data_IF_070876620077
#
_entry.id   IF_070876620077
#
_cell.length_a   1.000
_cell.length_b   1.000
_cell.length_c   1.000
_cell.angle_alpha   90.00
_cell.angle_beta   90.00
_cell.angle_gamma   90.00
#
_symmetry.space_group_name_H-M   'P 1'
#
loop_
_entity.id
_entity.type
_entity.pdbx_description
1 polymer ?
#
# COMPACT_ATOMS: atom_id res chain seq x y z
N UNK A 1 18.25 -14.32 -26.80
CA UNK A 1 17.47 -13.82 -25.73
C UNK A 1 18.23 -14.01 -24.31
N UNK A 2 17.97 -12.90 -23.87
CA UNK A 2 18.71 -13.05 -22.45
C UNK A 2 17.95 -13.39 -21.24
N UNK A 3 17.34 -14.45 -20.96
CA UNK A 3 16.48 -14.41 -19.56
C UNK A 3 17.41 -13.69 -18.52
N UNK A 4 17.56 -13.08 -18.36
CA UNK A 4 17.98 -12.07 -16.74
C UNK A 4 16.60 -12.16 -15.82
N UNK A 5 16.20 -13.18 -15.24
CA UNK A 5 15.57 -13.63 -13.99
C UNK A 5 16.57 -12.26 -12.88
N UNK A 6 16.37 -11.55 -12.49
CA UNK A 6 16.84 -10.29 -11.48
C UNK A 6 15.82 -10.57 -10.44
N UNK A 7 16.25 -11.87 -9.51
CA UNK A 7 15.54 -11.77 -8.16
C UNK A 7 14.27 -11.33 -7.45
N UNK A 8 13.42 -12.35 -6.91
CA UNK A 8 12.89 -12.08 -5.75
C UNK A 8 13.89 -12.31 -4.37
N UNK A 9 15.04 -11.43 -4.06
CA UNK A 9 14.78 -12.11 -2.64
C UNK A 9 13.44 -11.04 -2.02
N UNK A 10 13.31 -11.87 -0.85
CA UNK A 10 12.17 -11.04 0.22
C UNK A 10 12.38 -9.91 0.28
N UNK A 11 12.34 -8.87 -0.12
CA UNK A 11 12.48 -7.48 0.22
C UNK A 11 11.87 -6.87 1.19
N UNK A 12 12.62 -6.33 2.79
CA UNK A 12 11.68 -6.13 3.54
C UNK A 12 11.51 -4.82 3.56
N UNK A 13 10.41 -4.11 3.59
CA UNK A 13 9.95 -2.68 4.56
C UNK A 13 10.97 -2.20 5.50
N UNK A 14 11.14 -1.40 5.43
CA UNK A 14 12.01 -0.27 6.52
C UNK A 14 11.19 1.12 6.80
N UNK A 15 10.93 1.18 7.65
CA UNK A 15 9.45 2.37 8.00
C UNK A 15 10.30 3.57 8.55
N UNK A 16 11.93 3.29 8.92
CA UNK A 16 12.23 4.44 9.11
C UNK A 16 12.51 5.64 7.76
N UNK A 17 11.39 5.81 7.35
CA UNK A 17 11.77 7.37 6.77
C UNK A 17 11.63 8.42 7.29
N UNK A 18 12.55 9.79 6.20
CA UNK A 18 12.57 11.01 6.72
C UNK A 18 11.28 11.77 6.24
N UNK A 19 10.90 12.55 6.71
CA UNK A 19 11.13 12.86 8.34
C UNK A 19 10.59 11.90 9.27
N UNK A 20 10.92 11.11 10.24
CA UNK A 20 10.46 10.43 10.89
C UNK A 20 9.74 10.40 11.19
N UNK A 21 8.09 9.30 11.45
CA UNK A 21 6.55 9.31 11.47
C UNK A 21 6.31 9.59 13.40
N UNK A 22 5.58 10.00 13.69
CA UNK A 22 5.50 10.58 15.12
C UNK A 22 5.71 9.07 16.19
N UNK A 23 4.94 8.27 15.33
CA UNK A 23 4.95 6.88 16.16
C UNK A 23 4.56 5.56 15.18
N UNK A 24 5.93 4.89 15.72
CA UNK A 24 6.04 3.26 14.88
C UNK A 24 5.69 2.10 16.23
N UNK A 25 4.54 1.26 15.64
CA UNK A 25 4.43 -0.12 16.49
C UNK A 25 4.66 -1.18 15.62
N UNK A 26 5.61 -1.58 16.02
CA UNK A 26 5.94 -3.02 15.57
C UNK A 26 5.00 -4.07 16.43
N UNK A 27 4.27 -4.44 15.30
CA UNK A 27 3.84 -5.90 16.27
C UNK A 27 4.08 -7.43 15.32
N UNK A 28 4.03 -8.63 16.45
CA UNK A 28 4.63 -9.87 15.64
C UNK A 28 3.16 -10.06 15.09
N UNK A 29 3.36 -11.20 14.00
CA UNK A 29 2.62 -11.81 13.06
C UNK A 29 2.78 -12.00 11.78
N UNK A 30 1.36 -12.79 10.87
CA UNK A 30 2.29 -12.90 9.70
C UNK A 30 2.65 -11.48 8.83
N UNK A 31 3.54 -11.27 7.93
CA UNK A 31 3.33 -10.25 7.37
C UNK A 31 2.47 -10.11 5.68
N UNK A 32 1.59 -8.62 5.79
CA UNK A 32 1.38 -8.39 4.56
C UNK A 32 2.68 -8.76 3.11
N UNK A 33 1.97 -9.45 2.39
CA UNK A 33 2.81 -9.93 0.80
C UNK A 33 2.18 -9.19 0.46
N UNK A 34 3.57 -7.71 -0.79
CA UNK A 34 2.29 -7.22 -1.33
C UNK A 34 3.19 -7.99 -2.80
N UNK A 35 1.62 -8.14 -3.40
CA UNK A 35 2.22 -9.05 -4.51
C UNK A 35 1.38 -8.96 -6.34
N UNK A 36 1.27 -9.52 -7.45
CA UNK A 36 0.87 -8.89 -8.34
C UNK A 36 -0.64 -8.82 -8.62
N UNK A 37 -0.98 -9.83 -7.02
CA UNK A 37 -2.56 -9.99 -6.80
C UNK A 37 -3.38 -9.01 -6.17
N UNK A 38 -2.69 -8.01 -5.62
CA UNK A 38 -3.07 -7.02 -4.37
C UNK A 38 -3.70 -6.15 -5.37
N UNK A 39 -4.81 -5.46 -5.01
CA UNK A 39 -5.59 -4.65 -5.47
C UNK A 39 -5.39 -3.07 -4.46
N UNK A 40 -5.18 -2.00 -4.89
CA UNK A 40 -5.44 -0.59 -4.28
C UNK A 40 -6.98 0.21 -4.36
N UNK A 41 -7.67 -0.35 -3.16
CA UNK A 41 -8.65 -0.20 -2.85
C UNK A 41 -9.31 1.40 -2.46
N UNK A 42 -9.78 2.23 -3.04
CA UNK A 42 -9.89 3.74 -2.69
C UNK A 42 -11.43 3.55 -2.18
N UNK A 43 -11.82 4.73 -1.43
CA UNK A 43 -13.59 5.25 -1.06
C UNK A 43 -14.25 5.41 -2.55
N UNK A 44 -15.73 4.80 -2.97
CA UNK A 44 -16.41 5.12 -3.54
C UNK A 44 -16.45 6.43 -4.06
N UNK A 45 -16.77 7.63 -5.05
CA UNK A 45 -17.31 8.81 -5.26
C UNK A 45 -16.09 9.43 -4.49
N UNK A 46 -15.13 9.41 -4.39
CA UNK A 46 -13.69 10.12 -4.04
C UNK A 46 -12.53 10.46 -5.21
N UNK A 47 -12.95 11.32 -5.12
CA UNK A 47 -11.74 11.48 -6.80
C UNK A 47 -10.35 11.74 -6.63
N UNK A 48 -10.69 12.74 -5.39
CA UNK A 48 -9.11 12.61 -4.79
C UNK A 48 -8.49 11.75 -3.70
N UNK A 49 -8.94 10.65 -4.10
CA UNK A 49 -8.24 9.83 -3.52
C UNK A 49 -8.38 8.51 -4.58
N UNK A 50 -9.01 8.48 -5.66
CA UNK A 50 -8.94 8.11 -6.93
C UNK A 50 -7.46 8.49 -7.22
N UNK A 51 -6.86 9.77 -7.36
CA UNK A 51 -6.05 10.18 -8.03
C UNK A 51 -4.61 9.80 -7.35
N UNK A 52 -4.62 9.53 -6.13
CA UNK A 52 -3.92 9.41 -4.76
C UNK A 52 -3.13 7.62 -5.16
N UNK A 53 -4.72 6.95 -5.44
CA UNK A 53 -4.47 5.17 -5.56
C UNK A 53 -3.52 5.05 -6.89
N UNK A 54 -4.10 5.91 -7.52
CA UNK A 54 -3.40 6.19 -9.22
C UNK A 54 -1.61 6.23 -9.16
N UNK A 55 -1.50 7.40 -8.26
CA UNK A 55 0.13 7.74 -7.99
C UNK A 55 0.19 6.64 -7.12
N UNK A 56 0.00 6.30 -6.41
CA UNK A 56 0.98 4.90 -4.86
C UNK A 56 0.73 3.86 -6.53
N UNK A 57 0.07 3.34 -7.19
CA UNK A 57 -0.01 2.39 -8.54
C UNK A 57 1.22 2.66 -9.12
N UNK A 58 1.43 3.48 -9.71
CA UNK A 58 2.50 4.38 -10.28
C UNK A 58 3.71 3.91 -10.06
N UNK A 59 4.08 4.73 -8.32
CA UNK A 59 5.13 4.36 -7.06
C UNK A 59 5.35 3.41 -6.94
N UNK A 60 4.47 2.15 -6.74
CA UNK A 60 4.76 0.70 -6.85
C UNK A 60 5.39 0.36 -7.72
N UNK A 61 4.79 0.32 -9.11
CA UNK A 61 5.47 -0.21 -10.13
C UNK A 61 7.35 0.37 -10.61
N UNK A 62 7.32 1.66 -10.30
CA UNK A 62 8.42 2.32 -10.10
C UNK A 62 9.31 1.85 -9.58
N UNK A 63 8.47 1.49 -7.87
CA UNK A 63 10.33 0.64 -7.19
C UNK A 63 9.93 -0.98 -7.05
N UNK A 64 9.26 -1.45 -7.26
CA UNK A 64 9.32 -2.82 -7.55
C UNK A 64 8.59 -3.49 -8.71
N UNK A 65 8.09 -2.63 -9.55
CA UNK A 65 8.20 -3.47 -10.24
C UNK A 65 6.81 -3.81 -10.89
N UNK A 66 5.48 -3.57 -9.77
CA UNK A 66 4.39 -4.54 -10.06
C UNK A 66 3.56 -3.68 -10.35
N UNK A 67 2.65 -3.94 -11.39
CA UNK A 67 1.41 -3.06 -11.99
C UNK A 67 -0.23 -3.46 -11.50
N UNK A 68 -0.29 -3.20 -10.05
CA UNK A 68 -1.23 -3.36 -9.43
C UNK A 68 -2.85 -2.55 -10.13
N UNK A 69 -3.66 -3.16 -9.77
CA UNK A 69 -5.40 -2.64 -10.44
C UNK A 69 -5.72 -1.71 -9.09
N UNK A 70 -6.10 -0.51 -10.12
CA UNK A 70 -7.03 0.64 -9.05
C UNK A 70 -8.67 0.55 -9.03
N UNK A 71 -9.20 0.28 -7.50
CA UNK A 71 -10.50 0.06 -8.24
C UNK A 71 -11.67 0.80 -6.77
N UNK A 72 -12.79 1.53 -6.75
CA UNK A 72 -13.43 1.74 -5.73
C UNK A 72 -14.25 0.35 -5.16
N UNK A 73 -13.65 -1.08 -5.17
CA UNK A 73 -14.33 -1.95 -4.31
C UNK A 73 -13.55 -2.86 -4.90
N UNK A 74 -12.82 -4.18 -4.21
CA UNK A 74 -12.50 -5.39 -4.67
C UNK A 74 -13.47 -6.01 -4.19
N UNK A 75 -13.49 -7.38 -5.10
CA UNK A 75 -13.80 -8.60 -4.73
C UNK A 75 -12.84 -9.44 -3.79
N UNK A 76 -11.89 -9.17 -3.36
CA UNK A 76 -11.54 -9.91 -2.44
C UNK A 76 -11.34 -8.98 -1.12
N UNK A 77 -11.57 -9.99 0.02
CA UNK A 77 -11.18 -9.35 1.46
C UNK A 77 -10.11 -9.22 1.93
N UNK A 78 -9.15 -9.45 1.38
CA UNK A 78 -7.69 -9.86 1.63
C UNK A 78 -6.63 -9.15 0.50
N UNK A 79 -5.63 -8.98 1.17
CA UNK A 79 -4.01 -9.03 0.45
C UNK A 79 -4.58 -7.62 -1.10
N UNK A 80 -4.95 -6.60 0.12
CA UNK A 80 -5.44 -5.33 -0.56
C UNK A 80 -4.89 -4.11 -0.14
N UNK A 81 -4.61 -3.43 -0.86
CA UNK A 81 -3.73 -1.41 0.23
C UNK A 81 -5.45 -0.74 0.29
N UNK A 82 -6.03 -0.42 1.55
CA UNK A 82 -7.25 0.30 1.52
C UNK A 82 -6.58 1.41 1.50
N UNK A 83 -7.12 2.96 0.76
CA UNK A 83 -7.24 4.32 0.81
C UNK A 83 -8.17 4.95 1.86
N UNK A 84 -8.61 4.99 2.64
CA UNK A 84 -9.40 5.69 3.47
C UNK A 84 -9.08 7.27 4.06
N UNK A 85 -10.67 7.73 4.42
CA UNK A 85 -10.74 9.28 5.15
C UNK A 85 -11.26 8.53 6.47
N UNK A 86 -10.39 8.57 7.21
CA UNK A 86 -10.93 8.38 8.68
C UNK A 86 -11.34 9.94 9.50
N UNK A 87 -12.22 10.44 9.88
CA UNK A 87 -12.86 11.60 10.34
C UNK A 87 -12.48 11.31 12.09
N UNK A 88 -11.85 10.62 12.56
CA UNK A 88 -11.20 10.49 14.05
C UNK A 88 -9.92 10.82 14.39
N UNK A 89 -9.26 10.99 12.73
CA UNK A 89 -7.81 10.86 13.01
C UNK A 89 -7.66 12.81 13.08
N UNK A 90 -7.11 13.47 13.88
CA UNK A 90 -7.02 14.65 14.76
C UNK A 90 -5.72 16.01 13.31
N UNK A 91 -5.73 16.55 12.92
CA UNK A 91 -4.88 16.92 12.32
C UNK A 91 -5.11 16.93 10.67
N UNK A 92 -4.98 18.04 10.37
CA UNK A 92 -5.17 18.14 8.96
C UNK A 92 -4.21 17.53 7.45
N UNK A 93 -2.98 17.24 8.07
CA UNK A 93 -2.50 16.43 7.64
C UNK A 93 -1.97 14.60 8.32
N UNK A 94 -2.52 14.61 9.50
CA UNK A 94 -2.36 13.31 10.26
C UNK A 94 -2.78 12.13 9.26
N UNK A 95 -1.86 10.87 9.45
CA UNK A 95 -1.88 9.64 8.89
C UNK A 95 -1.79 9.17 9.56
N UNK A 96 -2.25 7.88 8.92
CA UNK A 96 -1.94 6.43 9.84
C UNK A 96 -1.89 4.91 8.96
N UNK A 97 -0.94 4.43 9.08
CA UNK A 97 -0.54 3.23 8.31
C UNK A 97 -0.60 1.99 9.30
N UNK A 98 -1.17 1.26 8.94
CA UNK A 98 -1.92 -0.16 9.19
C UNK A 98 -1.89 -1.46 8.55
N UNK A 99 -0.89 -2.14 8.80
CA UNK A 99 -0.44 -3.27 8.41
C UNK A 99 -0.69 -4.74 9.15
N UNK A 100 -0.91 -5.68 8.45
CA UNK A 100 -1.86 -6.70 8.96
C UNK A 100 -1.30 -7.70 7.78
N UNK A 101 -1.56 -9.18 8.32
CA UNK A 101 -1.44 -10.07 6.96
C UNK A 101 -2.68 -10.14 5.80
N UNK A 102 -3.60 -8.91 6.29
CA UNK A 102 -4.43 -9.15 5.50
C UNK A 102 -4.30 -7.44 4.04
N UNK A 103 -4.20 -6.76 5.27
CA UNK A 103 -4.10 -5.25 4.52
C UNK A 103 -2.57 -4.44 5.00
#
# INVERSE_FOLDING_TARGET
MCVSSVYADNAEADYHVVPLPESIKISGGKPFILNASSDIVYAHGDSLLKRNAIFLAEYVKKSVGLSLVVQSHSLKSDGNIFLRIDKKINGDEAYKIEIDKHN
#
